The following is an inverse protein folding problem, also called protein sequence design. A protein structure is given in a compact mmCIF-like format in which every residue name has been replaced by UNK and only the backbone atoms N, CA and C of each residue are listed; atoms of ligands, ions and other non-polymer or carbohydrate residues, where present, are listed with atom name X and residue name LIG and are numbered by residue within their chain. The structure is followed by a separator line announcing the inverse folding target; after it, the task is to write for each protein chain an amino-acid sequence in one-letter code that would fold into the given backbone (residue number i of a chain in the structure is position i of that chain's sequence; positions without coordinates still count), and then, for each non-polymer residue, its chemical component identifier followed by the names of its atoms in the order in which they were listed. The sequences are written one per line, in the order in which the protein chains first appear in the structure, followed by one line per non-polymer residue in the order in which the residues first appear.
data_IF_877437895737
#
_entry.id   IF_877437895737
#
_cell.length_a   1.000
_cell.length_b   1.000
_cell.length_c   1.000
_cell.angle_alpha   90.00
_cell.angle_beta   90.00
_cell.angle_gamma   90.00
#
_symmetry.space_group_name_H-M   'P 1'
#
loop_
_entity.id
_entity.type
_entity.pdbx_description
1 polymer ?
#
# COMPACT_ATOMS: atom_id res chain seq x y z
N UNK A 1 7.16 6.66 7.82
CA UNK A 1 6.46 6.90 9.20
C UNK A 1 5.35 7.15 9.14
N UNK A 2 5.69 8.69 8.26
CA UNK A 2 3.79 9.50 7.70
C UNK A 2 3.09 8.38 6.93
N UNK A 3 3.22 7.72 6.01
CA UNK A 3 3.22 6.92 4.70
C UNK A 3 1.81 6.42 5.48
N UNK A 4 2.92 5.18 6.64
CA UNK A 4 2.08 4.24 7.09
C UNK A 4 1.26 4.61 8.09
N UNK A 5 1.05 5.41 8.95
CA UNK A 5 0.24 6.14 9.37
C UNK A 5 -1.11 6.34 8.73
N UNK A 6 -0.55 7.00 7.63
CA UNK A 6 -1.92 7.30 6.51
C UNK A 6 -2.68 6.04 6.20
N UNK A 7 -1.26 4.92 5.78
CA UNK A 7 -2.06 3.88 5.35
C UNK A 7 -3.18 2.85 6.51
N UNK A 8 -2.76 2.77 7.78
CA UNK A 8 -3.51 2.37 8.89
C UNK A 8 -4.28 3.20 9.40
N UNK A 9 -4.78 4.11 8.95
CA UNK A 9 -6.04 5.26 9.30
C UNK A 9 -6.95 4.57 7.77
N UNK A 10 -6.75 4.13 6.46
CA UNK A 10 -7.12 3.94 5.57
C UNK A 10 -8.14 2.52 5.96
N UNK A 11 -6.66 1.37 6.48
CA UNK A 11 -7.41 0.42 6.80
C UNK A 11 -8.37 0.31 8.10
N UNK A 12 -8.45 0.95 8.45
CA UNK A 12 -8.88 0.97 10.41
C UNK A 12 -10.20 0.52 9.94
N UNK A 13 -10.48 -0.75 10.98
CA UNK A 13 -12.11 -1.53 10.65
C UNK A 13 -12.34 -2.62 9.38
N UNK A 14 -11.48 -2.66 8.56
CA UNK A 14 -11.05 -3.80 7.82
C UNK A 14 -10.10 -4.45 7.96
N UNK A 15 -10.30 -5.88 9.18
CA UNK A 15 -9.19 -6.64 9.29
C UNK A 15 -8.10 -7.63 8.35
N UNK A 16 -8.65 -7.33 6.78
CA UNK A 16 -7.68 -7.95 5.93
C UNK A 16 -6.76 -6.81 5.48
N UNK A 17 -7.88 -5.83 5.38
CA UNK A 17 -6.69 -4.87 5.12
C UNK A 17 -5.55 -4.24 5.78
N UNK A 18 -6.10 -4.43 7.17
CA UNK A 18 -4.91 -3.88 8.43
C UNK A 18 -4.13 -4.63 8.71
N UNK A 19 -4.45 -5.96 8.27
CA UNK A 19 -3.15 -7.39 8.21
C UNK A 19 -2.39 -7.31 7.16
N UNK A 20 -2.64 -6.83 6.12
CA UNK A 20 -1.70 -6.41 5.17
C UNK A 20 -0.82 -5.01 5.18
N UNK A 21 -1.40 -4.47 5.44
CA UNK A 21 -0.80 -2.62 5.74
C UNK A 21 0.17 -3.22 6.62
N UNK A 22 -0.13 -3.99 8.09
CA UNK A 22 0.82 -4.21 8.61
C UNK A 22 2.14 -5.12 8.65
N UNK A 23 1.62 -6.20 7.32
CA UNK A 23 2.55 -6.90 6.89
C UNK A 23 3.82 -6.43 6.32
N UNK A 24 2.90 -5.39 5.29
CA UNK A 24 4.14 -4.58 4.56
C UNK A 24 5.10 -3.88 5.21
N UNK A 25 4.77 -2.89 6.45
CA UNK A 25 5.08 -2.43 7.45
C UNK A 25 6.35 -3.24 7.81
N UNK A 26 5.72 -4.37 8.28
CA UNK A 26 6.75 -5.70 9.25
C UNK A 26 8.07 -5.87 8.32
N UNK A 27 7.37 -6.41 6.99
CA UNK A 27 8.62 -7.11 5.55
C UNK A 27 9.88 -5.63 5.62
N UNK A 28 9.33 -4.22 5.83
CA UNK A 28 10.11 -3.50 5.81
C UNK A 28 11.03 -2.77 4.72
N UNK A 29 10.58 -3.04 3.67
CA UNK A 29 11.05 -3.01 2.10
C UNK A 29 10.32 -2.22 1.25
N UNK A 30 8.73 -2.42 0.98
CA UNK A 30 7.74 -1.91 0.07
C UNK A 30 7.53 -0.92 0.33
N UNK A 31 7.38 -0.74 1.24
CA UNK A 31 6.69 0.53 2.03
C UNK A 31 7.72 1.69 1.89
N UNK A 32 9.23 1.64 1.65
CA UNK A 32 10.36 2.49 1.53
C UNK A 32 11.19 2.44 0.07
N UNK A 33 9.82 1.39 -0.79
CA UNK A 33 10.85 1.25 -2.54
C UNK A 33 9.74 2.26 -3.05
N UNK A 34 10.68 3.50 -3.93
CA UNK A 34 9.91 4.10 -4.80
C UNK A 34 8.93 3.72 -5.89
N UNK A 35 9.67 3.32 -6.62
CA UNK A 35 8.97 2.40 -7.84
C UNK A 35 7.36 1.50 -7.11
N UNK A 36 7.72 0.49 -5.84
CA UNK A 36 6.35 0.31 -5.28
C UNK A 36 5.33 1.50 -4.78
N UNK A 37 5.93 2.73 -4.46
CA UNK A 37 5.13 3.36 -4.18
C UNK A 37 4.61 4.24 -5.06
N UNK A 38 5.10 4.40 -6.52
CA UNK A 38 4.48 5.30 -7.39
C UNK A 38 3.10 4.20 -8.23
N UNK A 39 3.59 3.26 -8.15
CA UNK A 39 2.90 2.04 -8.25
C UNK A 39 1.56 1.47 -8.21
N UNK A 40 1.82 1.40 -6.86
CA UNK A 40 0.45 0.89 -5.58
C UNK A 40 0.33 1.57 -4.58
N UNK A 41 0.43 2.97 -4.41
CA UNK A 41 0.13 4.22 -3.55
C UNK A 41 -0.68 4.96 -3.85
N UNK A 42 -1.76 5.32 -3.62
CA UNK A 42 -2.60 6.54 -4.25
C UNK A 42 -2.97 7.76 -2.93
N UNK A 43 -3.41 8.92 -3.43
CA UNK A 43 -3.13 9.68 -2.63
C UNK A 43 -4.47 11.14 -3.31
N UNK A 44 -5.28 11.10 -2.28
CA UNK A 44 -6.40 11.94 -2.56
C UNK A 44 -5.69 13.73 -2.35
N UNK A 45 -6.48 14.25 -3.78
CA UNK A 45 -6.05 15.63 -3.46
C UNK A 45 -6.41 16.14 -2.36
N UNK A 46 -5.62 17.10 -1.76
CA UNK A 46 -5.97 17.80 0.01
C UNK A 46 -7.43 18.29 0.11
N UNK A 47 -7.81 19.14 -1.20
CA UNK A 47 -9.26 19.95 -1.09
C UNK A 47 -10.68 19.05 -1.76
N UNK A 48 -10.11 17.87 -1.67
CA UNK A 48 -11.22 16.85 -1.76
C UNK A 48 -11.72 15.70 -0.22
N UNK A 49 -10.66 15.61 0.01
CA UNK A 49 -10.11 14.76 1.54
C UNK A 49 -11.65 15.28 2.63
N UNK A 50 -11.57 16.85 2.34
CA UNK A 50 -12.89 17.11 4.00
C UNK A 50 -14.18 17.41 3.05
N UNK A 51 -14.13 17.33 2.11
CA UNK A 51 -15.98 17.00 1.02
C UNK A 51 -16.34 16.18 0.90
N UNK A 52 -15.96 15.33 0.91
CA UNK A 52 -15.85 13.81 0.27
C UNK A 52 -15.70 12.73 1.56
N UNK A 53 -14.79 12.89 2.26
CA UNK A 53 -14.51 11.74 3.33
C UNK A 53 -13.57 10.84 2.79
N UNK A 54 -13.24 10.81 1.68
CA UNK A 54 -11.92 10.07 0.93
C UNK A 54 -10.57 10.14 1.89
N UNK A 55 -10.25 8.74 1.71
CA UNK A 55 -9.15 8.12 2.21
C UNK A 55 -7.69 9.30 1.88
N UNK A 56 -6.71 9.64 2.54
CA UNK A 56 -5.65 10.48 1.79
C UNK A 56 -4.73 9.72 1.27
N UNK A 57 -4.62 8.39 1.65
CA UNK A 57 -3.36 7.47 0.93
C UNK A 57 -4.52 6.28 1.23
N UNK A 58 -3.96 5.55 0.09
CA UNK A 58 -4.69 4.28 -0.07
C UNK A 58 -3.58 3.23 -0.80
N UNK A 59 -3.91 1.93 -0.57
CA UNK A 59 -2.93 0.59 -1.48
C UNK A 59 -4.12 0.17 -2.25
N UNK A 60 -3.64 0.26 -3.62
CA UNK A 60 -3.78 -0.66 -5.17
C UNK A 60 -3.26 -1.93 -4.67
N UNK A 61 -4.37 -3.18 -4.09
CA UNK A 61 -4.49 -4.33 -4.25
C UNK A 61 -4.33 -4.80 -5.45
N UNK A 62 -5.15 -4.62 -6.58
CA UNK A 62 -4.67 -5.27 -7.65
C UNK A 62 -3.91 -5.03 -8.30
N UNK A 63 -3.39 -3.39 -8.71
CA UNK A 63 -1.76 -3.52 -8.47
C UNK A 63 -0.71 -3.69 -8.21
N UNK A 64 -0.81 -4.16 -6.45
CA UNK A 64 -0.04 -5.09 -6.13
C UNK A 64 0.40 -6.23 -6.07
N UNK A 65 -1.34 -7.05 -6.78
CA UNK A 65 -1.05 -8.45 -6.86
C UNK A 65 -0.77 -8.64 -8.51
N UNK A 66 -0.97 -7.40 -9.59
CA UNK A 66 -0.41 -7.46 -10.48
C UNK A 66 1.33 -7.45 -10.44
N UNK A 67 1.44 -6.61 -9.68
CA UNK A 67 3.69 -6.58 -9.72
C UNK A 67 3.81 -8.04 -9.20
N UNK A 68 3.06 -8.47 -8.43
CA UNK A 68 3.62 -9.90 -7.58
C UNK A 68 3.77 -11.14 -8.68
N UNK A 69 2.67 -11.20 -9.93
CA UNK A 69 2.43 -11.96 -11.17
C UNK A 69 3.20 -12.26 -11.93
N UNK A 70 3.46 -10.42 -12.50
CA UNK A 70 4.25 -10.35 -13.43
C UNK A 70 5.73 -9.92 -13.34
N UNK A 71 5.98 -9.76 -12.00
CA UNK A 71 7.91 -9.57 -11.92
C UNK A 71 7.89 -8.11 -12.32
N UNK A 72 7.01 -7.17 -12.07
CA UNK A 72 7.00 -5.65 -12.94
C UNK A 72 7.93 -4.98 -12.44
N UNK A 73 8.19 -5.54 -10.90
CA UNK A 73 9.44 -4.48 -10.15
C UNK A 73 10.75 -5.97 -9.85
N UNK A 74 11.88 -5.59 -9.77
CA UNK A 74 12.26 -6.51 -9.33
C UNK A 74 12.94 -6.35 -7.89
N UNK A 75 12.46 -8.28 -7.42
CA UNK A 75 11.97 -8.15 -6.68
C UNK A 75 12.48 -9.44 -5.93
N UNK A 76 12.60 -10.02 -4.65
CA UNK A 76 13.21 -11.27 -4.35
C UNK A 76 11.70 -12.14 -4.11
N UNK A 77 12.06 -13.16 -4.45
CA UNK A 77 10.58 -14.31 -4.26
C UNK A 77 10.09 -13.66 -2.76
N UNK A 78 10.67 -13.89 -1.80
CA UNK A 78 10.09 -13.43 -0.41
C UNK A 78 9.23 -11.93 -0.49
N UNK A 79 10.03 -11.11 -0.72
CA UNK A 79 9.20 -9.77 -1.32
C UNK A 79 7.92 -9.83 -2.12
N UNK A 80 7.76 -10.72 -2.94
CA UNK A 80 6.85 -11.24 -4.01
C UNK A 80 5.95 -11.93 -3.27
N UNK A 81 5.91 -12.71 -2.36
CA UNK A 81 5.09 -13.66 -1.53
C UNK A 81 4.05 -12.58 -0.27
N UNK A 82 5.27 -11.16 -0.48
CA UNK A 82 4.15 -10.38 0.43
C UNK A 82 3.07 -9.52 -0.27
N UNK A 83 3.09 -9.61 -1.46
CA UNK A 83 2.26 -8.96 -2.04
C UNK A 83 1.35 -9.84 -3.20
N UNK A 84 1.53 -11.40 -2.60
CA UNK A 84 0.65 -12.33 -3.28
C UNK A 84 -0.63 -13.17 -2.62
#
# INVERSE_FOLDING_TARGET
MRLLAELRTWAAGDYGIEAAVDLLAAHGTWLDRRDFRDACIHTTAAHLVDDFDLPRVWLDFETAAAVADRGRLPASGSELQVLA
#
